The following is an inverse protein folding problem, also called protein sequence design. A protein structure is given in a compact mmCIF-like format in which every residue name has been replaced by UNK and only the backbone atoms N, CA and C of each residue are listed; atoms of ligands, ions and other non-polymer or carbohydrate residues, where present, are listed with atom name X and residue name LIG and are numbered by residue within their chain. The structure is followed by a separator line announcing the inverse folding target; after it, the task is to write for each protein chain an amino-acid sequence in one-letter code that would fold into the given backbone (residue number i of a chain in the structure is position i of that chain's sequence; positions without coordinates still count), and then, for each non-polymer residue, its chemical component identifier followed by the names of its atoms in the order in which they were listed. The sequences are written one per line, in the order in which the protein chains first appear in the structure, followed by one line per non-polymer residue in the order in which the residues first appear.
data_IF_745039945922
#
_entry.id   IF_745039945922
#
_cell.length_a   1.000
_cell.length_b   1.000
_cell.length_c   1.000
_cell.angle_alpha   90.00
_cell.angle_beta   90.00
_cell.angle_gamma   90.00
#
_symmetry.space_group_name_H-M   'P 1'
#
loop_
_entity.id
_entity.type
_entity.pdbx_description
1 polymer ?
#
# COMPACT_ATOMS: atom_id res chain seq x y z
N UNK A 1 2.12 -39.98 -12.59
CA UNK A 1 2.45 -38.90 -11.37
C UNK A 1 2.92 -38.17 -12.35
N UNK A 2 2.21 -36.86 -12.59
CA UNK A 2 3.01 -36.04 -13.55
C UNK A 2 3.29 -34.75 -12.44
N UNK A 3 4.10 -34.35 -12.34
CA UNK A 3 4.78 -33.38 -11.57
C UNK A 3 4.99 -32.46 -12.72
N UNK A 4 3.86 -31.72 -12.74
CA UNK A 4 3.45 -30.28 -13.25
C UNK A 4 4.16 -29.06 -12.36
N UNK A 5 5.95 -29.25 -12.90
CA UNK A 5 6.50 -27.50 -12.30
C UNK A 5 5.70 -26.50 -13.01
N UNK A 6 4.32 -26.39 -12.58
CA UNK A 6 4.35 -25.10 -13.77
C UNK A 6 5.33 -23.90 -13.36
N UNK A 7 6.15 -23.08 -14.47
CA UNK A 7 6.95 -22.34 -14.07
C UNK A 7 7.56 -21.68 -12.62
N UNK A 8 8.43 -22.46 -12.78
CA UNK A 8 8.85 -22.61 -10.74
C UNK A 8 9.36 -21.05 -10.35
N UNK A 9 9.35 -20.13 -11.51
CA UNK A 9 9.55 -18.52 -11.17
C UNK A 9 11.21 -18.23 -10.50
N UNK A 10 11.95 -19.65 -10.40
CA UNK A 10 13.84 -19.19 -10.03
C UNK A 10 14.52 -20.20 -11.09
N UNK A 11 15.88 -19.58 -11.00
CA UNK A 11 17.06 -20.27 -11.41
C UNK A 11 17.83 -20.08 -10.50
N UNK A 12 18.93 -21.13 -10.40
CA UNK A 12 19.74 -21.19 -9.60
C UNK A 12 21.16 -21.09 -10.51
N UNK A 13 22.22 -19.99 -10.44
CA UNK A 13 23.54 -19.44 -10.49
C UNK A 13 24.42 -20.19 -10.46
N UNK A 14 25.60 -20.62 -11.39
CA UNK A 14 26.66 -21.10 -10.71
C UNK A 14 27.54 -20.54 -9.85
N UNK A 15 26.91 -19.80 -9.21
CA UNK A 15 27.40 -18.84 -7.94
C UNK A 15 26.96 -19.09 -6.94
N UNK A 16 25.67 -19.50 -6.79
CA UNK A 16 24.59 -20.15 -5.90
C UNK A 16 23.96 -19.13 -5.65
N UNK A 17 23.62 -18.50 -6.53
CA UNK A 17 22.39 -17.59 -6.24
C UNK A 17 21.28 -17.86 -6.77
N UNK A 18 19.78 -17.85 -5.91
CA UNK A 18 19.04 -18.19 -6.56
C UNK A 18 18.36 -16.91 -6.75
N UNK A 19 17.85 -16.42 -8.18
CA UNK A 19 17.08 -15.78 -8.73
C UNK A 19 15.86 -15.97 -9.26
N UNK A 20 14.93 -14.97 -8.38
CA UNK A 20 13.84 -15.12 -8.75
C UNK A 20 12.72 -14.31 -10.04
N UNK A 21 12.38 -14.44 -10.79
CA UNK A 21 11.59 -13.88 -11.56
C UNK A 21 11.08 -12.90 -11.79
N UNK A 22 10.76 -12.16 -10.49
CA UNK A 22 10.72 -10.86 -9.88
C UNK A 22 12.10 -9.81 -9.92
N UNK A 23 13.18 -10.09 -9.97
CA UNK A 23 14.06 -9.85 -9.97
C UNK A 23 14.16 -10.28 -8.12
N UNK A 24 14.22 -11.11 -7.52
CA UNK A 24 14.54 -10.96 -6.36
C UNK A 24 15.61 -11.93 -6.09
N UNK A 25 16.52 -12.05 -5.31
CA UNK A 25 17.91 -12.93 -5.07
C UNK A 25 18.10 -13.29 -3.92
N UNK A 26 18.13 -14.58 -3.09
CA UNK A 26 18.93 -15.37 -1.94
C UNK A 26 21.08 -15.18 -2.42
N UNK A 27 21.54 -14.92 -1.89
CA UNK A 27 22.81 -14.70 -2.01
C UNK A 27 22.78 -16.28 -1.24
N UNK A 28 23.91 -17.21 -1.92
CA UNK A 28 24.84 -17.65 -1.06
C UNK A 28 24.94 -18.02 0.59
N UNK A 29 25.20 -16.62 0.79
CA UNK A 29 25.53 -16.23 2.71
C UNK A 29 24.22 -16.30 3.32
N UNK A 30 22.98 -16.66 3.02
CA UNK A 30 21.93 -16.52 3.12
C UNK A 30 21.25 -15.01 3.28
N UNK A 31 21.66 -14.04 3.05
CA UNK A 31 21.03 -12.96 2.48
C UNK A 31 20.01 -12.70 1.21
N UNK A 32 18.87 -11.98 1.65
CA UNK A 32 17.77 -11.34 0.99
C UNK A 32 17.73 -10.37 -0.06
N UNK A 33 17.77 -10.28 -1.33
CA UNK A 33 17.91 -8.84 -2.15
C UNK A 33 16.08 -9.05 -2.38
N UNK A 34 15.30 -8.21 -2.11
CA UNK A 34 13.99 -7.71 -2.10
C UNK A 34 14.14 -7.46 -3.81
N UNK A 35 12.53 -8.14 -4.43
CA UNK A 35 12.25 -7.69 -5.77
C UNK A 35 12.41 -6.17 -6.07
N UNK A 36 12.59 -5.58 -7.09
CA UNK A 36 12.70 -4.39 -7.63
C UNK A 36 11.05 -3.89 -7.75
N UNK A 37 10.51 -3.43 -6.88
CA UNK A 37 9.29 -3.01 -7.16
C UNK A 37 9.32 -1.53 -7.51
N UNK A 38 8.68 -1.22 -8.83
CA UNK A 38 8.10 -0.35 -8.85
C UNK A 38 6.94 0.57 -7.54
N UNK A 39 7.71 1.66 -7.14
CA UNK A 39 6.91 2.43 -6.43
C UNK A 39 5.51 3.02 -6.42
N UNK A 40 4.68 2.58 -5.53
CA UNK A 40 3.37 3.06 -5.71
C UNK A 40 3.38 4.81 -6.24
N UNK A 41 2.71 5.26 -7.46
CA UNK A 41 2.94 6.46 -7.61
C UNK A 41 1.86 6.99 -6.78
N UNK A 42 2.16 8.14 -6.31
CA UNK A 42 1.45 8.68 -5.58
C UNK A 42 0.20 9.21 -6.16
N UNK A 43 -1.15 8.71 -5.21
CA UNK A 43 -2.14 8.76 -5.98
C UNK A 43 -2.90 9.92 -5.51
N UNK A 44 -2.39 10.96 -6.56
CA UNK A 44 -3.31 12.15 -6.45
C UNK A 44 -4.00 12.45 -5.34
N UNK A 45 -4.29 13.77 -4.75
CA UNK A 45 -5.18 13.51 -3.71
C UNK A 45 -6.34 13.64 -4.31
N UNK A 46 -7.12 12.67 -4.32
CA UNK A 46 -8.67 12.75 -4.18
C UNK A 46 -9.18 13.93 -3.43
N UNK A 47 -9.28 15.18 -3.87
CA UNK A 47 -10.19 16.32 -3.04
C UNK A 47 -11.14 15.45 -2.05
N UNK A 48 -11.54 15.89 -0.78
CA UNK A 48 -12.13 14.94 -0.08
C UNK A 48 -12.98 16.83 0.48
N UNK A 49 -14.05 16.95 -0.47
CA UNK A 49 -14.96 17.62 -0.60
C UNK A 49 -15.59 17.97 0.57
N UNK A 50 -15.33 18.69 1.47
CA UNK A 50 -15.50 19.21 2.88
C UNK A 50 -17.11 18.99 3.16
N UNK A 51 -17.77 18.14 3.36
CA UNK A 51 -19.46 18.01 3.36
C UNK A 51 -19.51 19.11 4.73
N UNK A 52 -20.23 20.16 4.46
CA UNK A 52 -20.76 20.98 5.27
C UNK A 52 -21.82 20.92 6.04
N UNK A 53 -21.49 20.04 7.06
CA UNK A 53 -23.12 19.79 8.10
C UNK A 53 -23.11 21.25 8.11
N UNK A 54 -25.09 21.27 7.72
CA UNK A 54 -25.50 22.43 8.20
C UNK A 54 -25.37 22.38 9.37
N UNK A 55 -25.18 23.38 10.15
CA UNK A 55 -25.56 24.22 11.71
C UNK A 55 -26.60 24.09 11.89
N UNK A 56 -27.45 23.12 13.08
CA UNK A 56 -29.10 23.89 13.23
C UNK A 56 -28.75 25.53 13.75
N UNK A 57 -29.98 26.32 13.24
CA UNK A 57 -30.19 27.30 13.19
C UNK A 57 -29.99 27.30 15.23
N UNK A 58 -29.43 27.86 15.62
CA UNK A 58 -29.66 28.63 16.77
C UNK A 58 -30.62 29.10 17.29
N UNK A 59 -31.44 28.99 18.55
CA UNK A 59 -32.59 29.58 18.13
C UNK A 59 -32.07 31.04 19.45
N UNK A 60 -32.64 31.62 19.96
CA UNK A 60 -31.70 33.11 20.92
C UNK A 60 -33.08 32.85 21.43
N UNK A 61 -32.36 32.73 23.09
CA UNK A 61 -33.18 32.30 24.32
C UNK A 61 -33.77 33.58 24.30
N UNK A 62 -34.62 34.32 25.04
CA UNK A 62 -35.52 35.26 25.55
C UNK A 62 -34.87 35.56 26.73
N UNK A 63 -34.05 36.80 26.78
CA UNK A 63 -33.92 37.45 28.08
C UNK A 63 -34.86 37.95 28.56
N UNK A 64 -35.32 37.47 29.75
CA UNK A 64 -36.72 38.19 30.52
C UNK A 64 -35.68 39.43 31.35
N UNK A 65 -36.51 40.30 30.73
CA UNK A 65 -35.45 42.23 31.53
C UNK A 65 -36.72 42.01 32.85
N UNK A 66 -35.43 41.96 33.88
CA UNK A 66 -35.91 42.06 35.26
C UNK A 66 -36.10 43.82 35.32
N UNK A 67 -37.29 44.23 35.67
CA UNK A 67 -37.46 45.97 35.57
C UNK A 67 -36.56 46.93 36.74
#
# INVERSE_FOLDING_TARGET
MTNRHCDQGWSLLCNGVILFDDTGEILPTGGIIEPRRVPPMPRSMVGSGAVATRQPMAVPTPRVRTV
#
